data_IF_399066531629
#
_entry.id   IF_399066531629
#
_cell.length_a   1.000
_cell.length_b   1.000
_cell.length_c   1.000
_cell.angle_alpha   90.00
_cell.angle_beta   90.00
_cell.angle_gamma   90.00
#
_symmetry.space_group_name_H-M   'P 1'
#
loop_
_entity.id
_entity.type
_entity.pdbx_description
1 polymer ?
#
# COMPACT_ATOMS: atom_id res chain seq x y z
N UNK A 1 -69.17 -74.68 -81.88
CA UNK A 1 -69.46 -75.45 -80.82
C UNK A 1 -70.24 -73.76 -79.89
N UNK A 2 -71.46 -74.08 -80.40
CA UNK A 2 -72.59 -73.62 -79.38
C UNK A 2 -72.21 -73.34 -78.18
N UNK A 3 -73.33 -72.21 -77.34
CA UNK A 3 -74.81 -71.78 -77.67
C UNK A 3 -75.26 -70.74 -76.90
N UNK A 4 -76.39 -70.70 -77.23
CA UNK A 4 -77.34 -69.63 -77.10
C UNK A 4 -77.44 -69.27 -75.74
N UNK A 5 -78.38 -68.31 -75.39
CA UNK A 5 -79.27 -67.14 -74.87
C UNK A 5 -79.58 -66.56 -73.46
N UNK A 6 -79.84 -65.14 -74.26
CA UNK A 6 -81.00 -64.67 -73.67
C UNK A 6 -81.41 -63.87 -72.61
N UNK A 7 -80.93 -62.74 -72.79
CA UNK A 7 -82.41 -61.74 -72.15
C UNK A 7 -82.22 -61.69 -70.09
N UNK A 8 -82.88 -60.52 -70.23
CA UNK A 8 -83.22 -59.35 -69.29
C UNK A 8 -82.76 -59.43 -67.70
N UNK A 9 -82.69 -58.02 -67.00
CA UNK A 9 -83.03 -56.80 -66.32
C UNK A 9 -82.93 -55.75 -65.64
N UNK A 10 -83.66 -55.20 -65.79
CA UNK A 10 -83.52 -53.81 -65.45
C UNK A 10 -82.93 -53.05 -64.05
N UNK A 11 -82.48 -52.21 -63.76
CA UNK A 11 -82.28 -51.66 -62.36
C UNK A 11 -81.23 -51.76 -61.34
N UNK A 12 -79.89 -50.97 -61.02
CA UNK A 12 -79.68 -50.60 -59.87
C UNK A 12 -77.91 -50.00 -60.17
N UNK A 13 -77.75 -48.74 -60.79
CA UNK A 13 -76.67 -48.37 -60.63
C UNK A 13 -76.68 -47.00 -60.22
N UNK A 14 -76.95 -46.37 -58.42
CA UNK A 14 -76.35 -45.34 -57.97
C UNK A 14 -76.83 -45.43 -56.89
N UNK A 15 -75.65 -45.95 -56.43
CA UNK A 15 -75.45 -45.78 -54.86
C UNK A 15 -73.90 -46.36 -54.09
N UNK A 16 -73.18 -45.67 -54.88
CA UNK A 16 -71.66 -45.62 -55.20
C UNK A 16 -70.81 -44.03 -54.98
N UNK A 17 -71.40 -43.19 -54.72
CA UNK A 17 -70.94 -42.18 -55.23
C UNK A 17 -70.89 -40.98 -54.38
N UNK A 18 -71.20 -41.30 -52.58
CA UNK A 18 -72.05 -40.23 -52.11
C UNK A 18 -70.65 -40.30 -50.70
N UNK A 19 -69.89 -41.40 -50.15
CA UNK A 19 -68.82 -41.80 -49.44
C UNK A 19 -67.51 -41.21 -49.77
N UNK A 20 -66.93 -40.87 -50.53
CA UNK A 20 -65.40 -40.02 -50.77
C UNK A 20 -65.33 -38.38 -50.80
N UNK A 21 -66.42 -37.88 -50.53
CA UNK A 21 -65.98 -36.37 -50.45
C UNK A 21 -66.06 -35.60 -49.29
N UNK A 22 -66.16 -36.34 -47.99
CA UNK A 22 -66.26 -35.72 -46.66
C UNK A 22 -64.81 -35.92 -46.19
N UNK A 23 -64.01 -36.75 -46.46
CA UNK A 23 -62.95 -37.46 -45.77
C UNK A 23 -62.22 -36.17 -45.88
N UNK A 24 -61.97 -35.72 -47.35
CA UNK A 24 -61.20 -34.95 -48.33
C UNK A 24 -61.07 -33.44 -47.58
N UNK A 25 -62.33 -32.98 -47.14
CA UNK A 25 -62.89 -31.62 -47.24
C UNK A 25 -62.59 -31.05 -45.17
N UNK A 26 -62.10 -32.02 -44.46
CA UNK A 26 -61.90 -32.06 -43.26
C UNK A 26 -60.38 -32.06 -43.20
N UNK A 27 -59.41 -32.73 -43.65
CA UNK A 27 -58.11 -32.26 -44.34
C UNK A 27 -58.00 -30.39 -44.57
N UNK A 28 -59.23 -29.95 -44.58
CA UNK A 28 -58.08 -28.37 -45.40
C UNK A 28 -58.84 -27.54 -44.23
N UNK A 29 -58.77 -28.00 -43.06
CA UNK A 29 -59.57 -27.35 -42.08
C UNK A 29 -58.32 -26.42 -41.32
N UNK A 30 -57.59 -27.32 -41.24
CA UNK A 30 -55.86 -27.21 -40.47
C UNK A 30 -54.50 -26.35 -41.34
N UNK A 31 -54.99 -25.14 -41.86
CA UNK A 31 -54.24 -24.58 -42.43
C UNK A 31 -53.34 -23.13 -41.31
N UNK A 32 -52.96 -23.32 -40.34
CA UNK A 32 -52.32 -22.91 -39.27
C UNK A 32 -52.35 -21.10 -39.37
N UNK A 33 -53.47 -20.30 -38.88
CA UNK A 33 -53.59 -18.90 -39.57
C UNK A 33 -52.07 -18.05 -39.48
N UNK A 34 -51.60 -17.50 -40.77
CA UNK A 34 -50.76 -16.86 -40.68
C UNK A 34 -50.39 -15.53 -39.53
N UNK A 35 -51.79 -15.29 -39.45
CA UNK A 35 -51.48 -14.36 -38.13
C UNK A 35 -50.71 -15.22 -36.84
N UNK A 36 -51.49 -16.40 -36.58
CA UNK A 36 -51.24 -17.16 -35.33
C UNK A 36 -49.27 -17.36 -35.44
N UNK A 37 -48.90 -17.70 -36.82
CA UNK A 37 -47.79 -17.66 -36.89
C UNK A 37 -46.91 -15.87 -36.52
N UNK A 38 -47.21 -14.86 -37.35
CA UNK A 38 -46.88 -14.03 -36.75
C UNK A 38 -46.72 -13.52 -35.76
N UNK A 39 -47.99 -14.01 -34.86
CA UNK A 39 -47.98 -13.52 -33.30
C UNK A 39 -46.62 -14.44 -32.48
N UNK A 40 -46.31 -15.57 -33.02
CA UNK A 40 -46.26 -16.31 -31.94
C UNK A 40 -44.35 -16.32 -32.33
N UNK A 41 -43.77 -15.65 -33.49
CA UNK A 41 -42.59 -15.13 -33.76
C UNK A 41 -42.08 -14.04 -33.44
N UNK A 42 -43.38 -12.89 -33.02
CA UNK A 42 -43.33 -11.96 -32.20
C UNK A 42 -42.77 -11.85 -30.91
N UNK A 43 -43.33 -12.96 -29.85
CA UNK A 43 -43.72 -13.31 -29.02
C UNK A 43 -42.13 -13.79 -28.60
N UNK A 44 -41.50 -14.66 -29.54
CA UNK A 44 -40.32 -15.45 -29.82
C UNK A 44 -39.06 -14.08 -30.25
N UNK A 45 -39.09 -13.39 -30.82
CA UNK A 45 -38.97 -12.39 -30.66
C UNK A 45 -38.41 -10.83 -29.67
N UNK A 46 -39.70 -11.07 -28.93
CA UNK A 46 -39.46 -10.45 -27.74
C UNK A 46 -38.50 -11.05 -26.71
N UNK A 47 -38.82 -12.29 -26.83
CA UNK A 47 -38.14 -13.23 -25.40
C UNK A 47 -36.82 -13.22 -25.69
N UNK A 48 -36.47 -13.83 -27.31
CA UNK A 48 -35.16 -13.74 -27.64
C UNK A 48 -34.25 -12.13 -27.28
N UNK A 49 -34.79 -11.02 -27.82
CA UNK A 49 -34.81 -10.01 -26.97
C UNK A 49 -34.28 -9.76 -25.89
N UNK A 50 -35.10 -10.11 -24.84
CA UNK A 50 -35.15 -9.74 -24.05
C UNK A 50 -33.86 -10.43 -22.81
N UNK A 51 -33.68 -11.99 -22.84
CA UNK A 51 -32.76 -12.25 -22.89
C UNK A 51 -31.70 -11.46 -23.70
N UNK A 52 -31.51 -11.28 -24.73
CA UNK A 52 -29.98 -10.42 -25.42
C UNK A 52 -29.98 -9.17 -24.09
N UNK A 53 -31.03 -8.46 -24.08
CA UNK A 53 -30.82 -6.93 -23.00
C UNK A 53 -30.59 -7.69 -21.93
N UNK A 54 -30.86 -8.37 -20.99
CA UNK A 54 -31.04 -9.27 -19.39
C UNK A 54 -29.39 -9.71 -20.05
N UNK A 55 -28.52 -10.30 -21.22
CA UNK A 55 -27.33 -10.56 -21.03
C UNK A 55 -26.39 -9.24 -21.23
N UNK A 56 -26.60 -8.50 -22.14
CA UNK A 56 -26.28 -7.03 -22.41
C UNK A 56 -25.95 -6.25 -21.05
N UNK A 57 -27.19 -6.44 -20.62
CA UNK A 57 -26.81 -5.55 -18.83
C UNK A 57 -26.23 -6.28 -18.11
N UNK A 58 -25.62 -7.37 -17.89
CA UNK A 58 -25.47 -8.30 -16.55
C UNK A 58 -23.98 -8.33 -17.33
N UNK A 59 -23.27 -8.19 -18.88
CA UNK A 59 -22.08 -8.09 -19.44
C UNK A 59 -21.69 -6.69 -18.90
N UNK A 60 -22.44 -5.48 -19.10
CA UNK A 60 -22.33 -3.94 -18.87
C UNK A 60 -22.52 -4.37 -17.10
N UNK A 61 -22.96 -4.29 -16.36
CA UNK A 61 -22.51 -4.17 -14.98
C UNK A 61 -21.33 -5.15 -14.29
N UNK A 62 -21.33 -6.45 -15.26
CA UNK A 62 -19.94 -7.06 -14.46
C UNK A 62 -18.70 -5.99 -15.10
N UNK A 63 -18.51 -5.56 -16.32
CA UNK A 63 -17.86 -4.66 -16.77
C UNK A 63 -17.56 -3.43 -15.70
N UNK A 64 -18.85 -2.39 -15.42
CA UNK A 64 -18.83 -1.68 -14.13
C UNK A 64 -18.35 -2.10 -13.15
N UNK A 65 -18.54 -3.25 -12.73
CA UNK A 65 -18.33 -3.84 -11.63
C UNK A 65 -16.81 -4.23 -11.58
N UNK A 66 -16.20 -4.79 -12.29
CA UNK A 66 -14.58 -5.48 -12.66
C UNK A 66 -13.89 -3.86 -12.89
N UNK A 67 -14.46 -2.81 -13.54
CA UNK A 67 -13.93 -1.33 -13.72
C UNK A 67 -13.55 -0.78 -12.24
N UNK A 68 -14.65 -0.65 -11.78
CA UNK A 68 -14.81 -0.36 -10.35
C UNK A 68 -13.51 -1.02 -9.31
N UNK A 69 -13.77 -2.32 -9.38
CA UNK A 69 -12.69 -3.19 -8.15
C UNK A 69 -11.66 -3.05 -9.11
N UNK A 70 -11.30 -2.57 -10.07
CA UNK A 70 -10.08 -2.41 -10.91
C UNK A 70 -9.63 -1.13 -10.55
N UNK A 71 -10.34 0.16 -9.92
CA UNK A 71 -10.04 1.46 -9.70
C UNK A 71 -10.00 1.23 -8.10
N UNK A 72 -10.22 0.15 -7.58
CA UNK A 72 -10.17 -0.05 -5.98
C UNK A 72 -9.28 -0.87 -5.52
N UNK A 73 -8.91 -1.69 -6.73
CA UNK A 73 -7.23 -2.02 -6.62
C UNK A 73 -6.38 -1.06 -6.45
N UNK A 74 -6.56 -0.53 -5.82
CA UNK A 74 -6.31 -0.25 -4.32
C UNK A 74 -4.53 0.58 -4.63
N UNK A 75 -4.77 1.47 -3.43
CA UNK A 75 -3.32 2.01 -3.73
C UNK A 75 -2.60 1.18 -2.23
N UNK A 76 -1.81 0.12 -2.81
CA UNK A 76 -1.24 -0.80 -2.11
C UNK A 76 -0.08 -0.20 -1.24
N UNK A 77 0.44 1.12 -2.25
CA UNK A 77 1.42 1.76 -1.15
C UNK A 77 0.69 1.84 0.44
N UNK A 78 -0.48 3.05 0.37
CA UNK A 78 -1.25 3.52 1.28
C UNK A 78 -1.38 2.43 2.17
N UNK A 79 -2.17 1.39 1.38
CA UNK A 79 -2.73 -0.09 1.90
C UNK A 79 -1.81 -0.59 2.92
N UNK A 80 -0.27 -0.73 2.07
CA UNK A 80 1.07 -1.56 2.89
C UNK A 80 1.47 -0.61 3.97
N UNK A 81 1.77 0.64 3.88
CA UNK A 81 2.06 1.65 5.02
C UNK A 81 1.17 1.80 6.12
N UNK A 82 -0.02 1.61 5.94
CA UNK A 82 -1.32 1.55 7.08
C UNK A 82 -0.99 0.10 7.67
N UNK A 83 -0.66 -0.94 7.20
CA UNK A 83 -0.63 -1.93 7.33
C UNK A 83 1.11 -3.23 8.07
N UNK A 84 1.75 -2.18 8.18
CA UNK A 84 2.95 -2.80 8.32
C UNK A 84 3.75 -1.30 8.93
N UNK A 85 3.10 -0.32 9.24
CA UNK A 85 3.18 0.56 10.71
C UNK A 85 2.70 1.29 11.33
N UNK A 86 3.06 1.68 13.00
CA UNK A 86 2.02 2.13 13.84
C UNK A 86 1.51 3.58 13.03
N UNK A 87 0.18 4.03 13.42
CA UNK A 87 -0.34 5.16 12.58
C UNK A 87 0.38 6.28 13.40
N UNK A 88 0.36 7.02 12.69
CA UNK A 88 1.02 8.39 13.18
C UNK A 88 0.58 9.52 11.85
N UNK A 89 0.58 10.89 12.13
CA UNK A 89 0.58 11.77 10.69
C UNK A 89 1.13 11.69 9.36
N UNK A 90 2.18 10.97 9.46
CA UNK A 90 2.59 10.91 8.01
C UNK A 90 2.07 10.21 7.51
N UNK A 91 1.41 9.03 7.96
CA UNK A 91 0.73 8.35 7.37
C UNK A 91 -0.96 8.75 6.32
N UNK A 92 -0.90 9.94 6.84
CA UNK A 92 -2.23 10.84 6.89
C UNK A 92 -1.79 11.88 5.84
N UNK A 93 -0.44 12.86 6.31
CA UNK A 93 0.04 13.80 5.60
C UNK A 93 1.09 14.10 4.33
N UNK A 94 1.56 12.73 4.32
CA UNK A 94 2.51 12.24 3.06
C UNK A 94 1.98 10.92 2.42
N UNK A 95 1.84 10.95 1.08
CA UNK A 95 1.51 10.13 -0.01
C UNK A 95 2.50 8.61 0.21
N UNK A 96 2.61 7.95 0.96
CA UNK A 96 4.14 7.20 0.92
C UNK A 96 4.11 5.88 0.36
N UNK A 97 4.47 6.01 -0.90
CA UNK A 97 5.23 5.11 -1.62
C UNK A 97 6.32 4.42 -1.59
N UNK A 98 6.42 2.98 -2.22
CA UNK A 98 7.65 1.91 -2.25
C UNK A 98 8.01 1.93 -3.79
N UNK A 99 9.23 2.55 -3.73
CA UNK A 99 10.32 2.24 -4.80
C UNK A 99 11.38 1.48 -4.75
N UNK A 100 11.67 0.99 -5.51
CA UNK A 100 12.94 0.17 -5.50
C UNK A 100 14.29 0.64 -5.63
N UNK A 101 15.23 0.52 -4.99
CA UNK A 101 16.54 1.60 -4.85
C UNK A 101 17.44 -0.06 -4.99
N UNK A 102 18.55 0.59 -5.39
CA UNK A 102 20.03 -0.46 -5.32
C UNK A 102 20.88 0.67 -4.62
N UNK A 103 21.01 -0.60 -3.84
CA UNK A 103 22.15 -0.02 -2.77
C UNK A 103 23.64 0.26 -3.30
N UNK A 104 24.32 0.87 -3.02
CA UNK A 104 25.64 0.92 -3.06
C UNK A 104 26.46 0.01 -2.11
N UNK A 105 26.97 -0.99 -2.45
CA UNK A 105 27.63 -1.89 -1.90
C UNK A 105 29.04 -2.04 -1.52
N UNK A 106 29.66 -1.51 -3.00
CA UNK A 106 31.13 -1.40 -3.31
C UNK A 106 31.99 -1.31 -2.16
N UNK A 107 32.71 -2.41 -1.76
CA UNK A 107 33.43 -2.68 -0.57
C UNK A 107 34.28 -1.56 -0.33
N UNK A 108 35.25 -1.61 -0.95
CA UNK A 108 36.73 -0.80 -1.28
C UNK A 108 36.42 0.53 -1.67
N UNK A 109 35.57 1.05 -2.41
CA UNK A 109 35.10 2.78 -2.56
C UNK A 109 34.05 2.85 -1.91
N UNK A 110 34.42 4.23 -0.98
CA UNK A 110 33.53 4.97 -0.16
C UNK A 110 32.51 6.29 -0.33
N UNK A 111 31.71 6.25 -0.07
CA UNK A 111 31.20 7.60 -0.40
C UNK A 111 31.25 8.62 0.92
N UNK A 112 30.71 9.94 0.45
CA UNK A 112 30.49 10.76 1.62
C UNK A 112 30.10 10.26 2.90
N UNK A 113 29.19 8.81 3.12
CA UNK A 113 28.79 9.05 4.22
C UNK A 113 29.91 7.77 5.45
N UNK A 114 30.51 7.28 4.62
CA UNK A 114 31.41 6.05 5.15
C UNK A 114 33.14 6.93 5.49
N UNK A 115 32.95 8.28 5.00
CA UNK A 115 34.27 8.73 5.37
C UNK A 115 34.76 8.74 6.89
N UNK A 116 35.83 9.46 7.41
CA UNK A 116 36.59 10.05 8.36
C UNK A 116 35.44 11.15 8.82
N UNK A 117 36.08 11.22 10.03
CA UNK A 117 35.50 12.51 10.49
C UNK A 117 36.06 13.92 9.85
N UNK A 118 35.13 14.56 9.53
CA UNK A 118 34.93 16.12 8.53
C UNK A 118 33.82 17.02 8.63
N UNK A 119 33.93 17.89 8.49
CA UNK A 119 32.82 18.91 8.26
C UNK A 119 31.94 18.49 7.06
N UNK A 120 32.33 18.09 6.07
CA UNK A 120 31.77 17.92 4.60
C UNK A 120 30.82 16.66 5.36
N UNK A 121 31.42 15.63 6.05
CA UNK A 121 30.54 14.26 6.60
C UNK A 121 29.75 14.90 7.32
N UNK A 122 29.92 15.59 8.30
CA UNK A 122 29.07 16.14 8.79
C UNK A 122 27.35 16.94 8.23
N UNK A 123 27.98 17.84 7.66
CA UNK A 123 27.00 18.53 6.30
C UNK A 123 26.31 17.28 5.79
N UNK A 124 26.72 16.37 4.74
CA UNK A 124 26.04 15.10 4.72
C UNK A 124 25.27 14.46 5.45
N UNK A 125 25.62 13.92 6.74
CA UNK A 125 24.77 13.36 7.76
C UNK A 125 23.72 14.33 7.96
N UNK A 126 24.36 15.32 8.47
CA UNK A 126 22.96 16.58 8.49
C UNK A 126 22.10 16.96 7.51
N UNK A 127 22.28 16.91 6.07
CA UNK A 127 21.23 16.78 5.34
C UNK A 127 20.57 15.75 4.90
N UNK A 128 20.61 14.67 6.26
CA UNK A 128 19.39 13.25 6.13
C UNK A 128 18.53 13.74 7.66
N UNK A 129 18.34 14.95 7.81
CA UNK A 129 17.97 15.00 9.01
C UNK A 129 18.24 14.40 10.65
N UNK A 130 19.02 14.22 10.81
CA UNK A 130 20.07 13.27 11.75
C UNK A 130 19.97 14.43 13.10
N UNK A 131 19.56 15.72 12.92
CA UNK A 131 19.52 16.95 14.07
C UNK A 131 17.84 17.50 13.70
N UNK A 132 17.40 16.71 13.28
CA UNK A 132 15.98 17.58 13.40
C UNK A 132 15.47 17.50 14.67
N UNK A 133 14.95 18.37 15.32
CA UNK A 133 14.26 19.10 16.50
C UNK A 133 12.93 18.55 17.40
N UNK A 134 12.16 18.46 17.85
CA UNK A 134 10.90 17.86 18.14
C UNK A 134 9.97 18.69 17.14
N UNK A 135 8.87 18.07 16.69
CA UNK A 135 8.02 19.12 16.47
C UNK A 135 6.88 18.57 17.16
N UNK A 136 5.49 19.29 16.91
CA UNK A 136 4.31 19.30 17.32
C UNK A 136 2.81 19.25 16.37
N UNK A 137 2.63 17.99 16.95
CA UNK A 137 1.44 17.27 16.38
C UNK A 137 -0.02 17.58 17.48
N UNK A 138 -1.00 17.99 16.82
CA UNK A 138 -2.34 17.77 17.45
C UNK A 138 -2.53 16.93 18.58
N UNK A 139 -3.15 17.26 19.51
CA UNK A 139 -3.77 16.16 20.44
C UNK A 139 -4.56 14.72 20.29
N UNK A 140 -5.19 15.56 19.36
CA UNK A 140 -6.06 14.05 18.55
C UNK A 140 -4.89 13.26 17.94
N UNK A 141 -4.02 13.48 17.15
CA UNK A 141 -2.95 13.01 16.62
C UNK A 141 -1.96 12.42 17.46
N UNK A 142 -1.80 12.64 18.38
CA UNK A 142 -1.00 12.37 19.24
C UNK A 142 -1.35 10.80 19.95
N UNK A 143 -2.81 11.30 20.67
CA UNK A 143 -3.80 9.76 20.96
C UNK A 143 -3.93 8.73 20.31
N UNK A 144 -3.69 8.92 18.73
CA UNK A 144 -4.50 8.16 17.82
C UNK A 144 -2.76 7.37 17.58
N UNK A 145 -1.53 7.96 17.86
CA UNK A 145 -0.21 7.70 17.48
C UNK A 145 0.06 6.60 19.02
N UNK A 146 -0.77 6.65 19.87
CA UNK A 146 -0.38 5.88 21.22
C UNK A 146 0.16 6.69 22.37
N UNK A 147 0.15 7.97 21.85
CA UNK A 147 0.69 8.99 23.74
C UNK A 147 -0.41 9.37 24.20
N UNK A 148 -0.29 9.57 25.41
CA UNK A 148 -1.32 9.60 26.57
C UNK A 148 -0.96 11.31 27.12
N UNK A 149 -2.09 11.63 27.74
CA UNK A 149 -1.64 13.07 28.51
C UNK A 149 -0.54 13.05 29.45
N UNK A 150 0.22 11.99 29.97
CA UNK A 150 1.94 12.20 30.64
C UNK A 150 2.52 12.80 30.02
N UNK A 151 2.88 12.60 28.65
CA UNK A 151 3.61 12.85 27.17
C UNK A 151 3.67 14.53 27.09
N UNK A 152 4.86 14.46 27.19
CA UNK A 152 4.81 16.14 27.04
C UNK A 152 4.37 16.92 26.37
N UNK A 153 3.42 17.95 26.51
CA UNK A 153 2.77 18.78 25.35
C UNK A 153 3.19 20.54 25.62
N UNK A 154 2.62 21.41 24.61
CA UNK A 154 3.15 22.32 24.20
C UNK A 154 1.83 22.86 25.00
N UNK A 155 2.01 23.98 25.82
CA UNK A 155 0.70 24.77 26.93
C UNK A 155 -0.41 25.44 26.11
N UNK A 156 -1.34 25.25 26.31
CA UNK A 156 -2.95 25.60 25.81
C UNK A 156 -2.87 26.69 25.02
N UNK A 157 -2.16 27.99 25.80
CA UNK A 157 -2.21 29.24 25.02
C UNK A 157 -1.66 29.04 23.46
N UNK A 158 -0.33 28.31 23.22
CA UNK A 158 0.22 28.25 21.90
C UNK A 158 -0.52 27.02 21.29
N UNK A 159 -2.20 26.73 21.24
CA UNK A 159 -2.67 25.70 20.69
C UNK A 159 -2.51 24.01 21.14
N UNK A 160 -2.45 23.77 22.14
CA UNK A 160 -2.25 22.70 22.49
C UNK A 160 -1.62 21.09 21.87
N UNK A 161 -0.47 20.93 21.25
CA UNK A 161 0.07 19.25 20.76
C UNK A 161 0.96 18.69 21.41
N UNK A 162 1.42 17.66 21.55
CA UNK A 162 2.27 17.01 21.60
C UNK A 162 3.62 16.91 20.89
N UNK A 163 4.75 17.22 22.05
CA UNK A 163 6.09 17.10 21.27
C UNK A 163 6.37 15.67 20.80
N UNK A 164 7.36 15.83 19.35
CA UNK A 164 7.08 14.52 18.95
C UNK A 164 8.58 14.47 18.00
N UNK A 165 9.19 13.74 18.12
CA UNK A 165 10.06 13.24 16.90
C UNK A 165 9.63 11.64 15.96
N UNK A 166 10.16 12.36 14.33
CA UNK A 166 9.90 11.37 13.75
C UNK A 166 10.87 10.11 13.79
N UNK A 167 10.61 9.06 14.45
CA UNK A 167 11.25 8.22 14.47
C UNK A 167 12.33 7.28 13.11
N UNK A 168 11.97 7.42 11.91
CA UNK A 168 12.56 7.27 11.23
C UNK A 168 14.04 8.41 11.54
N UNK A 169 13.77 9.86 11.79
CA UNK A 169 14.70 10.72 11.76
C UNK A 169 15.95 10.34 12.66
N UNK A 170 14.95 9.83 14.36
CA UNK A 170 15.61 9.71 15.28
C UNK A 170 16.62 8.38 14.99
N UNK A 171 16.27 7.34 14.38
CA UNK A 171 17.09 6.42 13.97
C UNK A 171 18.33 6.36 13.09
N UNK A 172 18.32 7.66 12.39
CA UNK A 172 19.48 8.28 11.61
C UNK A 172 20.29 9.03 12.58
N UNK A 173 19.59 9.79 13.38
CA UNK A 173 20.50 10.36 14.84
C UNK A 173 21.13 9.56 15.20
N UNK A 174 20.34 7.90 16.04
CA UNK A 174 21.15 7.12 16.54
C UNK A 174 22.44 6.16 15.61
N UNK A 175 22.59 6.49 14.69
CA UNK A 175 23.27 5.94 13.30
C UNK A 175 24.26 6.28 13.44
N UNK A 176 24.17 8.06 13.64
CA UNK A 176 25.09 9.01 13.02
C UNK A 176 25.90 9.22 14.85
N UNK A 177 25.37 8.70 15.87
CA UNK A 177 25.77 8.86 16.89
C UNK A 177 26.97 7.80 17.39
N UNK A 178 26.67 6.37 16.41
CA UNK A 178 27.03 5.25 16.61
C UNK A 178 28.41 5.69 15.64
N UNK A 179 28.07 5.95 14.47
CA UNK A 179 29.16 6.70 13.63
C UNK A 179 30.24 7.69 14.24
N UNK A 180 30.00 8.73 14.91
CA UNK A 180 30.49 9.36 15.65
C UNK A 180 31.64 8.87 17.28
N UNK A 181 30.97 7.85 17.19
CA UNK A 181 31.74 7.08 18.38
C UNK A 181 32.55 5.52 17.81
N UNK A 182 32.64 5.77 16.42
CA UNK A 182 33.60 4.86 16.00
C UNK A 182 35.23 5.33 16.24
N UNK A 183 35.78 4.67 16.50
CA UNK A 183 37.70 4.62 17.78
C UNK A 183 38.13 5.46 16.31
N UNK A 184 38.21 5.22 15.19
CA UNK A 184 38.73 6.39 14.14
C UNK A 184 38.11 7.72 13.93
N UNK A 185 36.73 7.72 14.94
CA UNK A 185 36.19 9.22 14.55
C UNK A 185 36.46 9.82 16.39
N UNK A 186 36.03 9.35 17.28
CA UNK A 186 35.93 9.38 18.63
C UNK A 186 36.62 10.62 18.87
N UNK A 187 37.72 10.56 18.85
CA UNK A 187 38.71 11.83 19.11
C UNK A 187 38.50 13.04 18.67
N UNK A 188 38.23 12.89 17.53
CA UNK A 188 37.17 14.12 16.36
C UNK A 188 36.35 15.30 17.48
N UNK A 189 35.09 14.41 17.44
CA UNK A 189 33.73 14.92 17.91
C UNK A 189 34.32 14.78 19.82
N UNK A 190 34.71 13.97 20.52
CA UNK A 190 34.84 14.44 21.88
C UNK A 190 35.44 15.85 22.30
N UNK A 191 36.58 16.18 21.05
CA UNK A 191 37.30 17.28 21.25
C UNK A 191 36.49 18.48 20.74
N UNK A 192 35.35 18.00 20.11
CA UNK A 192 34.48 19.43 19.40
C UNK A 192 33.38 19.51 20.71
N UNK A 193 33.23 18.72 21.45
CA UNK A 193 32.31 18.92 22.75
C UNK A 193 30.70 19.35 22.42
N UNK A 194 30.11 19.30 21.45
CA UNK A 194 29.08 19.38 20.96
C UNK A 194 27.88 18.35 20.86
N UNK A 195 26.95 18.54 20.92
CA UNK A 195 25.56 17.79 20.94
C UNK A 195 25.93 17.06 21.79
N UNK A 196 25.94 15.30 22.00
CA UNK A 196 25.86 14.66 22.63
C UNK A 196 27.41 14.49 23.51
N UNK A 197 28.61 14.60 22.60
CA UNK A 197 29.83 14.95 23.61
C UNK A 197 29.81 16.07 24.21
N UNK A 198 28.99 17.37 24.08
CA UNK A 198 28.70 17.90 25.45
C UNK A 198 28.85 17.81 26.79
N UNK A 199 27.90 16.30 26.57
CA UNK A 199 28.01 15.77 28.23
C UNK A 199 29.18 15.16 28.56
N UNK A 200 28.97 14.36 29.88
CA UNK A 200 30.11 13.71 30.22
C UNK A 200 30.38 12.64 29.56
N UNK A 201 31.57 12.18 30.24
CA UNK A 201 31.65 10.64 29.36
C UNK A 201 30.77 9.22 29.46
N UNK A 202 30.16 9.48 30.94
CA UNK A 202 29.84 7.99 31.16
C UNK A 202 27.80 8.47 30.37
N UNK A 203 27.69 9.21 30.14
CA UNK A 203 26.54 10.09 29.93
C UNK A 203 26.50 9.20 28.26
N UNK A 204 27.90 9.98 27.34
CA UNK A 204 27.77 9.94 26.02
C UNK A 204 28.06 8.20 26.12
N UNK A 205 28.56 7.46 26.94
CA UNK A 205 28.57 5.71 26.27
C UNK A 205 26.94 4.79 26.43
N UNK A 206 26.28 5.64 27.53
CA UNK A 206 25.15 5.14 27.45
C UNK A 206 24.35 5.94 27.03
N UNK A 207 23.99 7.15 25.86
CA UNK A 207 23.50 7.53 24.51
C UNK A 207 23.69 6.83 23.41
N UNK A 208 25.11 6.09 23.55
CA UNK A 208 25.75 5.31 22.37
C UNK A 208 25.20 3.51 22.57
N UNK A 209 25.53 3.24 23.50
CA UNK A 209 24.62 2.11 24.06
C UNK A 209 22.77 1.85 23.66
N UNK A 210 22.27 2.85 23.99
CA UNK A 210 21.15 2.88 23.74
C UNK A 210 20.27 3.05 22.25
N UNK A 211 21.56 4.11 21.45
CA UNK A 211 21.54 4.28 20.05
C UNK A 211 21.84 2.67 18.93
N UNK A 212 23.23 2.15 19.94
CA UNK A 212 23.02 0.91 19.55
C UNK A 212 21.98 0.17 19.18
N UNK A 213 21.37 -0.02 20.94
CA UNK A 213 20.32 -1.15 21.31
C UNK A 213 19.16 -0.62 20.19
N UNK A 214 18.74 0.48 19.91
CA UNK A 214 17.45 0.97 19.02
C UNK A 214 17.69 0.67 17.59
N UNK A 215 18.92 1.00 17.01
CA UNK A 215 19.01 0.64 15.76
C UNK A 215 18.86 -0.82 15.36
N UNK A 216 19.49 -1.57 16.76
CA UNK A 216 19.39 -3.61 16.47
C UNK A 216 17.78 -3.47 16.46
N UNK A 217 16.87 -3.16 17.25
CA UNK A 217 15.39 -2.95 17.38
C UNK A 217 14.78 -3.05 16.34
N UNK A 218 15.56 -1.94 15.48
CA UNK A 218 14.63 -1.79 14.37
C UNK A 218 14.82 -2.94 13.38
N UNK A 219 16.22 -2.72 13.26
CA UNK A 219 16.62 -4.14 12.02
C UNK A 219 16.16 -5.14 12.33
N UNK A 220 15.78 -5.80 13.84
CA UNK A 220 15.22 -7.12 13.58
C UNK A 220 13.60 -7.32 13.77
N UNK A 221 12.72 -5.95 13.58
CA UNK A 221 11.44 -5.52 14.02
C UNK A 221 11.06 -5.45 12.29
N UNK A 222 12.25 -4.75 11.28
CA UNK A 222 11.78 -4.61 9.95
C UNK A 222 13.04 -5.42 9.14
N UNK A 223 13.06 -7.14 10.01
CA UNK A 223 14.03 -7.65 8.98
C UNK A 223 14.05 -8.02 7.53
N UNK A 224 14.76 -7.96 7.19
CA UNK A 224 15.24 -7.59 5.41
C UNK A 224 14.83 -9.29 5.07
N UNK A 225 14.19 -9.78 4.14
CA UNK A 225 14.01 -10.64 3.80
C UNK A 225 14.77 -11.17 2.60
N UNK A 226 15.41 -10.10 2.02
CA UNK A 226 16.39 -10.39 0.82
C UNK A 226 17.85 -11.44 0.93
N UNK A 227 18.29 -11.61 -0.36
CA UNK A 227 19.30 -12.47 -0.08
C UNK A 227 20.38 -11.94 -0.89
N UNK A 228 21.43 -11.75 -0.30
CA UNK A 228 22.85 -11.57 -1.32
C UNK A 228 23.91 -12.61 -1.58
N UNK A 229 24.30 -12.52 -3.03
CA UNK A 229 25.14 -13.78 -3.63
C UNK A 229 26.43 -13.56 -3.04
N UNK A 230 27.10 -14.19 -3.78
CA UNK A 230 28.90 -14.02 -3.86
C UNK A 230 29.29 -14.01 -5.51
N UNK A 231 30.52 -13.36 -5.64
CA UNK A 231 31.20 -12.53 -7.46
C UNK A 231 32.54 -13.32 -6.96
N UNK A 232 33.09 -13.46 -8.24
CA UNK A 232 34.68 -13.77 -8.11
C UNK A 232 35.12 -12.57 -7.96
N UNK A 233 36.17 -12.18 -7.13
CA UNK A 233 37.11 -11.08 -6.80
C UNK A 233 38.42 -11.68 -6.29
N UNK A 234 39.24 -10.49 -6.91
CA UNK A 234 41.03 -10.79 -6.53
C UNK A 234 41.79 -11.53 -7.59
N UNK A 235 42.60 -11.56 -7.77
CA UNK A 235 43.86 -12.40 -8.24
C UNK A 235 44.67 -13.29 -7.12
N UNK A 236 44.82 -15.02 -7.15
CA UNK A 236 43.75 -15.59 -7.81
C UNK A 236 42.43 -15.56 -7.45
N UNK A 237 41.58 -15.49 -8.11
CA UNK A 237 39.90 -15.53 -8.05
C UNK A 237 39.44 -16.25 -6.86
N UNK A 238 38.99 -15.72 -6.00
CA UNK A 238 37.63 -16.11 -4.71
C UNK A 238 36.23 -15.69 -4.77
N UNK A 239 35.37 -16.49 -3.86
CA UNK A 239 34.48 -15.97 -3.76
C UNK A 239 34.42 -14.64 -2.48
N UNK A 240 33.32 -14.41 -3.27
CA UNK A 240 33.35 -12.29 -2.09
C UNK A 240 31.96 -12.18 -2.37
N UNK A 241 30.95 -11.79 -1.16
CA UNK A 241 29.86 -11.25 -1.01
C UNK A 241 30.08 -9.89 -2.21
N UNK A 242 28.24 -10.26 -3.04
CA UNK A 242 28.48 -8.53 -3.24
C UNK A 242 27.18 -8.06 -2.82
N UNK A 243 27.49 -7.12 -2.02
CA UNK A 243 26.75 -6.00 -1.26
C UNK A 243 25.20 -5.68 -2.32
N UNK A 244 26.00 -5.62 -3.30
CA UNK A 244 25.25 -4.25 -4.45
C UNK A 244 23.64 -5.16 -4.77
N UNK A 245 22.55 -5.11 -3.69
CA UNK A 245 21.32 -5.40 -3.71
C UNK A 245 20.59 -4.70 -4.27
N UNK A 246 19.28 -4.81 -4.61
CA UNK A 246 17.73 -4.02 -4.84
C UNK A 246 17.12 -4.15 -3.78
N UNK A 247 16.41 -3.27 -3.03
CA UNK A 247 15.52 -3.09 -2.13
C UNK A 247 14.42 -2.54 -2.42
N UNK A 248 12.85 -2.54 -1.64
CA UNK A 248 11.73 -1.77 -1.81
C UNK A 248 12.22 -1.04 -0.77
N UNK A 249 12.09 0.10 -1.00
CA UNK A 249 12.07 1.82 0.18
C UNK A 249 11.06 2.41 0.12
N UNK A 250 10.69 3.06 0.92
CA UNK A 250 9.46 4.09 1.54
C UNK A 250 10.76 5.23 0.66
N UNK A 251 9.75 6.34 0.40
CA UNK A 251 10.14 7.31 -0.44
C UNK A 251 10.57 8.43 0.45
N UNK A 252 11.74 7.99 1.20
CA UNK A 252 12.40 8.47 2.13
C UNK A 252 12.57 10.24 2.25
N UNK A 253 12.63 10.81 1.39
CA UNK A 253 12.63 12.15 1.04
C UNK A 253 11.46 12.97 0.98
N UNK A 254 9.99 12.37 0.71
CA UNK A 254 8.82 13.41 1.19
C UNK A 254 8.97 13.09 2.84
N UNK A 255 9.10 11.99 3.44
CA UNK A 255 8.95 11.68 4.77
C UNK A 255 9.89 12.83 5.40
N UNK A 256 10.95 13.09 4.96
CA UNK A 256 12.22 13.67 5.48
C UNK A 256 11.33 15.33 5.37
N UNK A 257 11.17 15.73 4.00
CA UNK A 257 10.56 17.17 3.56
C UNK A 257 9.25 17.33 5.17
N UNK A 258 8.33 16.43 5.05
CA UNK A 258 7.34 16.88 6.17
C UNK A 258 8.15 16.47 7.45
N UNK A 259 9.14 15.82 7.65
CA UNK A 259 9.61 15.86 9.57
C UNK A 259 10.17 17.33 9.23
N UNK A 260 10.75 17.92 8.34
CA UNK A 260 11.75 18.67 8.74
C UNK A 260 10.86 20.71 8.57
N UNK A 261 9.61 20.19 8.04
CA UNK A 261 8.48 21.37 8.09
C UNK A 261 7.91 21.12 9.46
N UNK A 262 7.59 20.19 9.84
CA UNK A 262 7.44 19.34 11.69
C UNK A 262 7.44 20.84 12.45
N UNK A 263 9.05 20.77 12.61
CA UNK A 263 10.08 21.14 13.77
C UNK A 263 9.52 22.19 14.19
N UNK A 264 9.55 22.16 15.61
CA UNK A 264 9.14 23.46 16.89
C UNK A 264 10.57 24.59 16.30
N UNK A 265 10.43 25.40 16.79
CA UNK A 265 11.16 26.41 16.87
C UNK A 265 11.93 26.53 17.90
N UNK A 266 13.44 26.64 17.52
CA UNK A 266 14.38 26.32 18.14
C UNK A 266 14.40 26.27 19.89
N UNK A 267 14.59 26.13 20.36
CA UNK A 267 14.11 25.79 22.05
C UNK A 267 14.81 27.31 22.92
N UNK A 268 15.95 27.98 22.80
CA UNK A 268 16.28 29.18 23.01
C UNK A 268 15.63 30.52 22.52
N UNK A 269 14.73 30.64 21.76
CA UNK A 269 13.99 31.12 21.45
C UNK A 269 12.20 31.04 21.56
N UNK A 270 12.05 29.72 22.47
CA UNK A 270 10.47 29.53 23.10
C UNK A 270 10.36 30.65 24.19
N UNK A 271 9.55 30.97 24.44
CA UNK A 271 9.04 31.69 25.91
C UNK A 271 8.64 30.39 27.12
N UNK A 272 9.13 30.94 28.26
CA UNK A 272 9.20 30.23 29.26
C UNK A 272 7.84 29.25 29.79
N UNK A 273 6.63 29.39 29.01
CA UNK A 273 5.50 29.02 29.37
C UNK A 273 5.22 28.30 28.19
N UNK A 274 5.87 28.22 27.00
CA UNK A 274 5.29 27.16 25.97
C UNK A 274 5.54 25.74 25.91
N UNK A 275 5.88 25.76 27.13
CA UNK A 275 5.83 23.93 27.32
C UNK A 275 4.37 23.96 28.41
N UNK A 276 4.41 23.28 28.66
CA UNK A 276 2.97 22.81 29.49
C UNK A 276 3.77 22.12 30.78
N UNK A 277 3.27 22.32 31.87
CA UNK A 277 4.09 22.20 33.19
C UNK A 277 3.65 20.59 33.50
N UNK A 278 4.14 19.74 33.93
CA UNK A 278 4.40 18.22 34.09
C UNK A 278 3.54 17.94 35.51
N UNK A 279 2.72 16.95 35.46
CA UNK A 279 2.13 16.61 36.91
C UNK A 279 3.01 15.64 37.44
N UNK A 280 2.80 15.63 38.79
CA UNK A 280 4.13 15.03 39.48
C UNK A 280 4.22 13.11 38.79
N UNK A 281 3.19 12.88 38.59
CA UNK A 281 2.85 11.83 38.30
C UNK A 281 3.65 11.74 36.60
N UNK A 282 4.16 12.68 35.98
CA UNK A 282 4.41 12.69 34.62
C UNK A 282 5.65 12.13 34.44
N UNK A 283 6.52 12.48 35.61
CA UNK A 283 8.31 12.59 36.09
C UNK A 283 8.82 11.30 36.03
N UNK A 284 9.51 10.65 35.18
CA UNK A 284 10.31 9.40 35.17
C UNK A 284 11.53 9.67 35.82
N UNK A 285 11.68 9.34 37.11
CA UNK A 285 12.81 9.54 37.90
C UNK A 285 14.01 9.02 37.56
N UNK A 286 13.76 7.86 37.02
CA UNK A 286 15.20 7.34 36.66
C UNK A 286 15.46 7.52 35.12
N UNK A 287 14.78 8.52 34.41
CA UNK A 287 15.35 9.12 32.68
C UNK A 287 16.45 10.00 33.10
N UNK A 288 17.47 9.98 32.84
CA UNK A 288 18.33 11.19 32.72
C UNK A 288 17.79 12.64 32.27
#
# INVERSE_FOLDING_TARGET
MMQEKEDESSSRLLAGRVQESEEDLESLQSVPDARQHDTQRRRDWRRTAAVVVVFALSNLFSMHLGAHMRSTTADLDGACAAHTTQWSPVLKDVDVEYNWKHFNGSFLQEDIFRKEASPEVDAAWESMGVDYRAGVISIEDGLKSGLDMSFVRRSEKYGAGFFVNVEGMHHLHCLNLVRKSLYYNYDYYKKMGTHAFANEEHIVRLHVSHCLDTIRQVLVCNVDTGVLGQVWAGDPPAPFPDFNTKHMCKNYEAIQEWAEKLQAPPVDTLPGDYTAPPEPSDVLPTTP
#
